data_IF_439037795758
#
_entry.id   IF_439037795758
#
_cell.length_a   1.000
_cell.length_b   1.000
_cell.length_c   1.000
_cell.angle_alpha   90.00
_cell.angle_beta   90.00
_cell.angle_gamma   90.00
#
_symmetry.space_group_name_H-M   'P 1'
#
loop_
_entity.id
_entity.type
_entity.pdbx_description
1 polymer ?
#
# COMPACT_ATOMS: atom_id res chain seq x y z
N UNK A 1 9.53 -4.11 -2.82
CA UNK A 1 8.33 -5.39 -3.02
C UNK A 1 9.14 -6.36 -4.12
N UNK A 2 8.49 -7.21 -4.31
CA UNK A 2 9.43 -8.76 -4.84
C UNK A 2 9.40 -8.48 -6.25
N UNK A 3 10.70 -9.11 -6.02
CA UNK A 3 11.09 -9.11 -7.87
C UNK A 3 9.87 -9.75 -8.37
N UNK A 4 9.99 -11.27 -7.73
CA UNK A 4 9.00 -12.27 -8.78
C UNK A 4 7.50 -11.79 -8.36
N UNK A 5 6.69 -10.98 -7.77
CA UNK A 5 5.63 -10.47 -7.85
C UNK A 5 5.34 -9.47 -8.60
N UNK A 6 6.37 -8.77 -9.34
CA UNK A 6 6.39 -7.95 -10.43
C UNK A 6 6.63 -8.47 -11.54
N UNK A 7 6.82 -9.56 -12.02
CA UNK A 7 7.41 -10.56 -13.18
C UNK A 7 6.03 -11.20 -13.51
N UNK A 8 5.55 -12.25 -11.97
CA UNK A 8 4.43 -12.72 -12.24
C UNK A 8 2.87 -11.71 -12.69
N UNK A 9 3.41 -10.21 -11.97
CA UNK A 9 1.92 -8.99 -12.20
C UNK A 9 1.87 -8.78 -13.73
N UNK A 10 3.00 -8.22 -14.52
CA UNK A 10 3.82 -8.17 -15.71
C UNK A 10 3.20 -9.39 -16.74
N UNK A 11 3.51 -10.61 -16.56
CA UNK A 11 2.34 -11.73 -16.81
C UNK A 11 1.10 -11.71 -17.09
N UNK A 12 0.72 -11.64 -15.90
CA UNK A 12 -0.98 -11.28 -15.81
C UNK A 12 -1.79 -10.65 -16.25
N UNK A 13 -1.24 -9.08 -16.06
CA UNK A 13 -1.47 -7.57 -16.83
C UNK A 13 -2.12 -8.10 -18.44
N UNK A 14 -0.14 -8.83 -19.29
CA UNK A 14 -0.34 -8.66 -20.09
C UNK A 14 -1.54 -10.00 -20.70
N UNK A 15 -1.63 -11.26 -20.27
CA UNK A 15 -2.61 -12.11 -20.88
C UNK A 15 -3.97 -11.22 -20.71
N UNK A 16 -4.18 -10.53 -19.50
CA UNK A 16 -5.36 -9.90 -19.44
C UNK A 16 -5.75 -8.91 -20.38
N UNK A 17 -5.28 -7.88 -20.82
CA UNK A 17 -4.79 -7.00 -22.14
C UNK A 17 -4.88 -7.89 -23.29
N UNK A 18 -4.03 -9.31 -23.49
CA UNK A 18 -4.96 -9.48 -24.89
C UNK A 18 -6.00 -10.18 -24.69
N UNK A 19 -6.24 -11.49 -23.75
CA UNK A 19 -7.88 -11.68 -23.81
C UNK A 19 -8.86 -10.25 -24.40
N UNK A 20 -8.86 -9.26 -23.71
CA UNK A 20 -9.37 -8.06 -23.57
C UNK A 20 -9.79 -7.81 -25.33
N UNK A 21 -8.84 -6.79 -25.43
CA UNK A 21 -8.20 -6.73 -27.26
C UNK A 21 -8.83 -7.95 -27.92
N UNK A 22 -8.46 -9.01 -27.47
CA UNK A 22 -9.06 -10.27 -28.59
C UNK A 22 -10.45 -10.42 -29.03
N UNK A 23 -10.98 -10.48 -27.66
CA UNK A 23 -12.65 -10.43 -27.86
C UNK A 23 -13.28 -9.45 -28.29
N UNK A 24 -12.98 -7.98 -27.99
CA UNK A 24 -13.29 -6.83 -28.54
C UNK A 24 -12.80 -6.94 -30.22
N UNK A 25 -11.66 -7.35 -30.73
CA UNK A 25 -11.53 -6.83 -31.94
C UNK A 25 -12.62 -8.32 -32.76
N UNK A 26 -12.91 -9.27 -32.29
CA UNK A 26 -13.92 -10.57 -33.00
C UNK A 26 -15.42 -9.95 -32.59
N UNK A 27 -15.66 -9.54 -31.37
CA UNK A 27 -17.19 -8.94 -31.47
C UNK A 27 -17.26 -8.04 -32.05
N UNK A 28 -16.24 -7.03 -32.67
CA UNK A 28 -15.85 -5.79 -33.93
C UNK A 28 -16.17 -6.35 -35.42
N UNK A 29 -15.41 -7.61 -35.51
CA UNK A 29 -15.42 -7.64 -36.52
C UNK A 29 -16.74 -8.68 -37.08
N UNK A 30 -17.55 -9.55 -36.01
CA UNK A 30 -18.58 -10.03 -36.17
C UNK A 30 -19.76 -9.15 -36.42
N UNK A 31 -19.63 -8.24 -35.16
CA UNK A 31 -21.19 -6.49 -35.66
C UNK A 31 -20.79 -6.23 -37.49
N UNK A 32 -19.10 -5.99 -37.49
CA UNK A 32 -19.39 -5.47 -39.05
C UNK A 32 -19.86 -6.56 -40.06
N UNK A 33 -20.10 -7.79 -39.70
CA UNK A 33 -20.06 -8.80 -40.97
C UNK A 33 -21.23 -8.84 -41.17
N UNK A 34 -22.19 -9.12 -39.84
CA UNK A 34 -23.25 -10.04 -39.65
C UNK A 34 -24.61 -8.61 -39.43
N UNK A 35 -24.66 -7.34 -38.88
CA UNK A 35 -25.15 -6.53 -38.14
C UNK A 35 -25.90 -7.34 -37.25
N UNK A 36 -25.27 -7.89 -36.54
CA UNK A 36 -26.10 -8.37 -35.32
C UNK A 36 -25.03 -8.80 -33.98
N UNK A 37 -25.43 -8.91 -32.86
CA UNK A 37 -24.47 -8.87 -31.49
C UNK A 37 -24.34 -10.77 -31.05
N UNK A 38 -25.88 -11.62 -31.70
CA UNK A 38 -26.06 -12.71 -31.09
C UNK A 38 -24.15 -13.49 -31.43
N UNK A 39 -23.66 -13.31 -32.10
CA UNK A 39 -22.57 -14.23 -32.10
C UNK A 39 -21.11 -13.19 -31.23
N UNK A 40 -21.46 -12.60 -30.30
CA UNK A 40 -20.88 -11.72 -29.48
C UNK A 40 -20.05 -12.42 -28.35
N UNK A 41 -18.73 -12.74 -28.05
CA UNK A 41 -18.47 -13.03 -26.95
C UNK A 41 -18.56 -12.18 -25.58
N UNK A 42 -18.71 -12.61 -24.28
CA UNK A 42 -18.75 -11.73 -22.85
C UNK A 42 -17.37 -11.21 -23.29
N UNK A 43 -17.83 -10.07 -22.90
CA UNK A 43 -16.41 -9.06 -22.59
C UNK A 43 -15.86 -9.55 -21.64
N UNK A 44 -14.88 -9.52 -21.65
CA UNK A 44 -13.88 -9.78 -20.21
C UNK A 44 -13.72 -8.31 -19.12
N UNK A 45 -13.53 -8.47 -18.17
CA UNK A 45 -13.18 -7.90 -17.04
C UNK A 45 -12.16 -6.68 -18.02
N UNK A 46 -12.66 -5.48 -17.36
CA UNK A 46 -11.17 -4.22 -18.06
C UNK A 46 -9.80 -4.91 -17.53
N UNK A 47 -8.87 -4.93 -18.23
CA UNK A 47 -7.38 -4.87 -17.91
C UNK A 47 -7.12 -4.21 -16.84
N UNK A 48 -6.53 -4.75 -16.00
CA UNK A 48 -6.11 -3.96 -14.58
C UNK A 48 -5.09 -4.72 -13.72
N UNK A 49 -4.53 -3.96 -12.72
CA UNK A 49 -3.44 -4.72 -11.75
C UNK A 49 -4.12 -5.62 -11.28
N UNK A 50 -4.18 -7.13 -10.49
CA UNK A 50 -4.30 -8.00 -9.25
C UNK A 50 -4.36 -7.23 -8.52
N UNK A 51 -5.33 -7.20 -7.25
CA UNK A 51 -5.69 -6.97 -5.97
C UNK A 51 -4.39 -7.68 -5.38
N UNK A 52 -4.12 -8.29 -5.31
CA UNK A 52 -2.70 -8.85 -4.48
C UNK A 52 -1.77 -8.12 -5.20
N UNK A 53 -1.34 -7.45 -5.98
CA UNK A 53 0.19 -6.60 -6.43
C UNK A 53 -0.56 -5.37 -6.03
N UNK A 54 -1.58 -4.19 -6.18
CA UNK A 54 -2.18 -3.69 -5.45
C UNK A 54 -2.06 -3.60 -4.00
N UNK A 55 -2.10 -4.45 -2.85
CA UNK A 55 -2.07 -4.61 -1.86
C UNK A 55 -0.96 -4.75 -1.41
N UNK A 56 0.26 -5.70 -2.17
CA UNK A 56 1.17 -5.23 -2.19
C UNK A 56 2.04 -4.25 -1.87
N UNK A 57 1.60 -3.24 -2.77
CA UNK A 57 2.29 -1.86 -3.39
C UNK A 57 1.87 -0.93 -2.12
N UNK A 58 0.72 -1.09 -1.86
CA UNK A 58 0.19 -0.54 -0.63
C UNK A 58 1.01 -0.59 0.61
N UNK A 59 1.40 -1.54 0.96
CA UNK A 59 2.25 -2.49 2.12
C UNK A 59 3.39 -1.91 1.71
N UNK A 60 3.95 -1.87 0.71
CA UNK A 60 5.70 -1.26 0.56
C UNK A 60 5.75 -0.17 0.94
N UNK A 61 4.74 0.70 0.25
CA UNK A 61 4.80 2.48 0.65
C UNK A 61 4.45 2.68 2.31
N UNK A 62 3.78 1.69 2.87
CA UNK A 62 3.69 1.77 4.26
C UNK A 62 4.97 1.80 4.90
N UNK A 63 5.89 1.07 4.43
CA UNK A 63 7.14 0.40 5.01
C UNK A 63 7.78 2.05 5.50
N UNK A 64 8.55 1.70 6.32
CA UNK A 64 8.85 3.55 7.30
C UNK A 64 10.14 3.00 6.04
N UNK A 65 10.82 4.55 5.69
CA UNK A 65 12.18 4.28 4.67
C UNK A 65 13.25 4.81 6.03
N UNK A 66 12.62 5.03 7.03
CA UNK A 66 13.62 5.22 8.40
C UNK A 66 14.31 3.96 8.69
N UNK A 67 15.84 4.02 9.33
CA UNK A 67 16.20 2.89 9.67
C UNK A 67 15.69 1.74 10.81
N UNK A 68 15.95 0.72 10.55
CA UNK A 68 15.36 -0.15 11.77
C UNK A 68 15.99 0.14 13.16
N UNK A 69 15.23 0.89 14.14
CA UNK A 69 15.52 1.54 15.47
C UNK A 69 15.83 2.99 15.62
N UNK A 70 15.69 3.67 14.61
CA UNK A 70 16.11 4.73 14.41
C UNK A 70 14.18 5.81 14.77
N UNK A 71 14.44 7.04 15.71
CA UNK A 71 13.43 7.59 15.67
C UNK A 71 13.49 8.18 14.27
N UNK A 72 11.69 8.11 14.13
CA UNK A 72 11.24 8.65 12.96
C UNK A 72 10.69 10.16 12.89
N UNK A 73 11.50 11.10 14.02
CA UNK A 73 11.26 12.57 14.05
C UNK A 73 12.97 13.42 13.68
N UNK A 74 13.76 12.53 14.86
CA UNK A 74 15.21 13.33 15.01
C UNK A 74 16.33 12.49 13.37
N UNK A 75 15.71 10.93 13.35
CA UNK A 75 16.15 10.13 12.27
C UNK A 75 17.95 9.88 13.29
N UNK A 76 17.95 10.09 14.64
CA UNK A 76 18.84 9.43 15.46
C UNK A 76 18.16 7.75 16.07
N UNK A 77 19.39 6.80 15.79
CA UNK A 77 19.28 5.79 16.95
C UNK A 77 18.52 5.39 18.61
N UNK A 78 17.61 5.00 18.22
CA UNK A 78 17.13 5.03 19.60
C UNK A 78 18.00 3.61 20.66
N UNK A 79 18.55 4.22 22.01
CA UNK A 79 19.68 3.31 22.35
C UNK A 79 18.74 2.99 23.46
N UNK A 80 18.99 0.96 23.80
CA UNK A 80 18.51 0.77 25.14
C UNK A 80 17.82 1.38 25.89
N UNK A 81 18.70 2.53 26.54
CA UNK A 81 18.51 3.30 27.98
C UNK A 81 17.39 4.86 27.78
N UNK A 82 17.21 4.79 26.26
CA UNK A 82 16.07 5.81 25.43
C UNK A 82 14.61 5.45 25.87
N UNK A 83 13.67 6.25 26.53
CA UNK A 83 12.23 6.30 26.60
C UNK A 83 12.14 5.63 25.06
N UNK A 84 11.44 5.18 24.94
CA UNK A 84 10.98 4.98 23.31
C UNK A 84 9.11 4.66 23.69
N UNK A 85 8.70 4.91 22.02
CA UNK A 85 7.41 4.72 22.02
C UNK A 85 7.11 4.11 20.50
N UNK A 86 6.10 3.50 20.43
CA UNK A 86 5.99 2.76 18.74
C UNK A 86 4.25 3.56 18.60
N UNK A 87 4.03 3.71 17.30
CA UNK A 87 2.92 3.82 16.14
C UNK A 87 2.09 2.39 16.79
N UNK A 88 1.07 2.96 17.55
CA UNK A 88 -0.25 2.08 17.56
C UNK A 88 -0.54 1.33 15.99
N UNK A 89 -0.40 1.46 15.43
CA UNK A 89 -0.96 1.24 13.56
C UNK A 89 -0.09 0.11 13.74
N UNK A 90 -0.20 -1.15 13.54
CA UNK A 90 0.79 -2.37 13.29
C UNK A 90 1.30 -2.41 11.79
N UNK A 91 0.59 -1.49 11.13
CA UNK A 91 1.42 -1.49 9.77
C UNK A 91 2.23 -0.36 9.45
N UNK A 92 2.26 0.87 10.41
CA UNK A 92 3.34 1.93 10.69
C UNK A 92 4.28 1.65 11.48
N UNK A 93 3.96 0.78 12.61
CA UNK A 93 4.71 0.32 13.16
C UNK A 93 6.36 1.46 13.53
N UNK A 94 6.51 2.67 13.45
CA UNK A 94 7.60 3.65 13.85
C UNK A 94 7.60 3.88 15.10
N UNK A 95 9.10 3.46 15.70
CA UNK A 95 9.49 4.16 16.80
C UNK A 95 9.82 5.45 16.99
N UNK A 96 9.75 5.59 18.00
CA UNK A 96 10.00 7.35 18.28
C UNK A 96 11.21 7.19 19.92
N UNK A 97 11.96 8.15 19.67
CA UNK A 97 12.09 8.62 21.65
C UNK A 97 11.18 9.23 22.18
N UNK A 98 10.51 8.97 23.05
CA UNK A 98 9.56 9.46 23.78
C UNK A 98 9.41 10.96 24.19
N UNK A 99 10.42 11.91 24.57
CA UNK A 99 10.22 13.24 23.93
C UNK A 99 9.57 13.66 22.64
N UNK A 100 10.76 13.46 21.82
CA UNK A 100 10.45 13.96 20.44
C UNK A 100 8.73 13.38 20.15
N UNK A 101 8.45 12.59 20.36
CA UNK A 101 7.04 12.35 20.01
C UNK A 101 5.56 12.76 21.24
N UNK A 102 6.60 13.11 22.28
CA UNK A 102 5.48 14.23 23.11
C UNK A 102 5.50 15.61 22.54
N UNK A 103 6.38 15.89 22.37
CA UNK A 103 6.67 17.04 21.51
C UNK A 103 5.89 17.24 20.50
N UNK A 104 5.79 16.12 19.59
CA UNK A 104 4.97 16.27 18.02
C UNK A 104 3.84 16.08 18.39
N UNK A 105 2.93 15.38 19.76
CA UNK A 105 1.18 15.50 19.87
C UNK A 105 0.53 16.43 20.48
N UNK A 106 1.69 17.56 21.13
CA UNK A 106 0.76 18.78 22.05
C UNK A 106 -0.12 19.11 21.13
N UNK A 107 0.07 19.37 19.76
CA UNK A 107 -1.27 19.74 19.15
C UNK A 107 -2.32 18.83 18.59
N UNK A 108 -1.50 17.92 18.16
CA UNK A 108 -2.53 16.62 18.00
C UNK A 108 -2.12 15.58 18.45
N UNK A 109 -2.84 14.82 18.62
CA UNK A 109 -2.52 13.13 18.96
C UNK A 109 -2.62 12.25 18.60
N UNK A 110 -2.05 12.99 16.90
CA UNK A 110 -1.87 11.65 15.82
C UNK A 110 -0.15 11.06 15.91
N UNK A 111 0.03 9.90 14.77
CA UNK A 111 0.55 9.54 14.61
C UNK A 111 1.38 10.79 12.94
N UNK A 112 2.64 11.40 13.19
CA UNK A 112 3.45 12.23 12.24
C UNK A 112 3.22 11.81 10.81
N UNK A 113 3.59 10.02 10.91
CA UNK A 113 3.82 9.58 9.57
C UNK A 113 2.24 9.31 9.10
N UNK A 114 1.60 8.29 9.63
CA UNK A 114 0.26 7.42 9.25
C UNK A 114 -1.07 8.25 9.40
N UNK A 115 -0.74 9.18 10.71
CA UNK A 115 -2.01 10.18 11.22
C UNK A 115 -3.49 9.40 12.03
N UNK A 116 -2.84 8.17 12.58
CA UNK A 116 -3.39 7.17 13.12
C UNK A 116 -3.13 7.31 14.92
N UNK A 117 -4.79 7.49 15.36
CA UNK A 117 -4.44 8.21 16.73
C UNK A 117 -3.81 7.81 17.69
N UNK A 118 -2.78 8.62 18.52
CA UNK A 118 -2.19 7.82 19.50
C UNK A 118 -2.82 8.01 20.80
N UNK A 119 -3.47 7.03 20.84
CA UNK A 119 -4.32 7.23 22.26
C UNK A 119 -3.28 6.03 23.37
N UNK A 120 -3.03 7.12 24.60
CA UNK A 120 -2.30 5.73 25.68
C UNK A 120 -1.24 6.02 26.16
N UNK A 121 -0.17 7.49 24.98
CA UNK A 121 1.03 7.62 25.56
C UNK A 121 1.27 8.70 27.04
N UNK A 122 -0.40 8.78 27.20
CA UNK A 122 0.06 10.01 27.99
C UNK A 122 -0.46 9.09 29.58
N UNK A 123 0.81 9.67 30.57
CA UNK A 123 0.70 9.40 32.11
C UNK A 123 1.61 8.28 32.54
N UNK A 124 2.47 8.18 32.92
CA UNK A 124 3.15 7.86 34.43
C UNK A 124 3.68 8.92 35.03
N UNK A 125 2.30 9.40 35.99
CA UNK A 125 2.61 10.05 37.17
C UNK A 125 3.45 9.38 38.07
N UNK A 126 4.56 9.81 38.60
CA UNK A 126 4.98 9.57 39.72
C UNK A 126 6.16 10.41 40.67
#
# INVERSE_FOLDING_TARGET
>A
MSKNLCVLEEDLFGSSVGMYRDTLNFNIYNVQQTQSNEACQPIPSYPGLSERFVDAEKMGKMKPMFGEGECAICFEKIEEHDEERTCPNEICALRYHGKCILKSIETKALCPYCKTGLVGIGKSSS
#
